data_IF_063841348452
#
_entry.id   IF_063841348452
#
_cell.length_a   1.000
_cell.length_b   1.000
_cell.length_c   1.000
_cell.angle_alpha   90.00
_cell.angle_beta   90.00
_cell.angle_gamma   90.00
#
_symmetry.space_group_name_H-M   'P 1'
#
loop_
_entity.id
_entity.type
_entity.pdbx_description
1 polymer ?
#
# COMPACT_ATOMS: atom_id res chain seq x y z
N UNK A 1 -5.36 -14.97 -15.17
CA UNK A 1 -4.46 -13.69 -15.20
C UNK A 1 -4.90 -12.92 -16.25
N UNK A 2 -5.51 -11.94 -16.53
CA UNK A 2 -6.02 -10.90 -16.98
C UNK A 2 -5.36 -8.74 -17.36
N UNK A 3 -5.64 -8.86 -17.83
CA UNK A 3 -4.76 -7.20 -18.80
C UNK A 3 -6.23 -6.37 -17.26
N UNK A 4 -5.53 -4.75 -17.78
CA UNK A 4 -5.79 -4.22 -17.05
C UNK A 4 -7.38 -3.75 -17.76
N UNK A 5 -7.65 -3.38 -19.56
CA UNK A 5 -8.67 -3.82 -19.76
C UNK A 5 -9.74 -4.66 -19.91
N UNK A 6 -8.89 -5.92 -19.67
CA UNK A 6 -10.07 -7.43 -19.72
C UNK A 6 -10.27 -6.59 -18.35
N UNK A 7 -9.32 -6.81 -16.92
CA UNK A 7 -10.49 -6.55 -15.78
C UNK A 7 -11.85 -5.06 -15.62
N UNK A 8 -11.18 -4.11 -16.15
CA UNK A 8 -11.96 -3.14 -16.99
C UNK A 8 -13.39 -3.31 -17.52
N UNK A 9 -13.13 -4.10 -18.53
CA UNK A 9 -14.68 -4.52 -18.98
C UNK A 9 -15.70 -5.30 -18.16
N UNK A 10 -15.17 -5.91 -17.50
CA UNK A 10 -16.10 -6.47 -16.05
C UNK A 10 -16.54 -5.67 -14.93
N UNK A 11 -15.40 -4.76 -14.34
CA UNK A 11 -15.78 -4.11 -13.10
C UNK A 11 -16.13 -3.29 -13.40
N UNK A 12 -16.08 -2.20 -14.49
CA UNK A 12 -16.58 -1.34 -15.37
C UNK A 12 -16.69 0.01 -14.07
N UNK A 13 -15.54 0.03 -13.28
CA UNK A 13 -15.31 1.24 -12.32
C UNK A 13 -13.92 2.05 -12.56
N UNK A 14 -14.06 3.44 -12.09
CA UNK A 14 -12.98 4.10 -12.99
C UNK A 14 -11.80 4.13 -12.04
N UNK A 15 -12.15 3.48 -10.48
CA UNK A 15 -11.08 3.22 -9.50
C UNK A 15 -10.19 2.04 -9.67
N UNK A 16 -10.38 1.36 -10.56
CA UNK A 16 -9.48 0.26 -10.82
C UNK A 16 -7.99 0.04 -11.19
N UNK A 17 -7.35 0.94 -11.48
CA UNK A 17 -6.33 1.59 -10.98
C UNK A 17 -5.33 1.31 -9.81
N UNK A 18 -6.41 2.38 -9.35
CA UNK A 18 -5.90 2.18 -7.32
C UNK A 18 -6.33 1.23 -7.14
N UNK A 19 -7.10 0.43 -7.49
CA UNK A 19 -7.48 -0.72 -6.53
C UNK A 19 -6.75 -1.71 -6.75
N UNK A 20 -6.21 -1.95 -8.20
CA UNK A 20 -4.71 -2.82 -8.62
C UNK A 20 -3.65 -2.07 -7.41
N UNK A 21 -3.53 -1.29 -7.70
CA UNK A 21 -2.04 -0.88 -6.58
C UNK A 21 -2.31 -1.08 -5.91
N UNK A 22 -3.33 -0.86 -4.72
CA UNK A 22 -3.75 -1.34 -3.45
C UNK A 22 -3.34 -2.70 -3.30
N UNK A 23 -4.22 -3.33 -3.81
CA UNK A 23 -3.82 -5.25 -3.72
C UNK A 23 -2.73 -5.42 -4.13
N UNK A 24 -1.82 -5.24 -5.41
CA UNK A 24 -0.39 -5.36 -5.33
C UNK A 24 0.42 -5.28 -4.01
N UNK A 25 0.22 -3.73 -3.29
CA UNK A 25 0.66 -3.63 -2.37
C UNK A 25 0.82 -4.79 -1.10
N UNK A 26 -0.53 -4.77 -0.92
CA UNK A 26 -1.28 -5.44 0.02
C UNK A 26 -0.58 -7.23 -0.47
N UNK A 27 -0.33 -7.79 -1.21
CA UNK A 27 0.62 -8.71 -2.11
C UNK A 27 -0.41 -10.07 -1.95
N UNK A 28 -1.62 -9.41 -2.68
CA UNK A 28 -2.83 -10.20 -3.01
C UNK A 28 -2.96 -9.87 -4.48
N UNK A 29 -2.27 -9.31 -5.22
CA UNK A 29 -2.20 -9.65 -6.77
C UNK A 29 -0.91 -9.53 -7.37
N UNK A 30 -0.57 -10.48 -8.18
CA UNK A 30 0.62 -10.65 -9.04
C UNK A 30 0.96 -10.00 -10.51
N UNK A 31 1.54 -9.23 -10.62
CA UNK A 31 1.88 -8.75 -12.06
C UNK A 31 2.81 -9.60 -13.05
N UNK A 32 2.86 -9.54 -14.20
CA UNK A 32 3.80 -9.98 -15.01
C UNK A 32 3.34 -9.56 -16.27
N UNK A 33 4.78 -9.45 -17.35
CA UNK A 33 4.46 -8.69 -18.83
C UNK A 33 3.61 -10.18 -19.81
N UNK A 34 2.97 -9.80 -20.51
CA UNK A 34 1.99 -10.72 -21.25
C UNK A 34 2.97 -10.49 -22.60
N UNK A 35 3.26 -11.65 -23.13
CA UNK A 35 4.24 -11.67 -24.60
C UNK A 35 3.34 -10.93 -25.48
N UNK A 36 3.70 -10.28 -26.08
CA UNK A 36 2.92 -9.44 -27.13
C UNK A 36 2.76 -10.30 -28.45
N UNK A 37 1.55 -10.19 -29.18
CA UNK A 37 1.86 -10.85 -30.72
C UNK A 37 2.84 -9.74 -31.53
N UNK A 38 3.60 -10.62 -32.81
CA UNK A 38 3.84 -9.48 -33.13
C UNK A 38 3.50 -7.84 -33.81
N UNK A 39 4.09 -6.82 -33.24
CA UNK A 39 3.63 -5.78 -33.68
C UNK A 39 2.76 -5.13 -32.33
N UNK A 40 2.70 -5.42 -31.24
CA UNK A 40 1.58 -5.46 -30.53
C UNK A 40 2.71 -4.82 -29.31
N UNK A 41 2.34 -3.56 -28.61
CA UNK A 41 3.05 -3.35 -27.26
C UNK A 41 2.58 -4.29 -26.26
N UNK A 42 3.96 -4.61 -25.18
CA UNK A 42 4.03 -5.88 -24.36
C UNK A 42 2.20 -4.69 -23.43
N UNK A 43 2.04 -5.90 -22.93
CA UNK A 43 0.68 -5.23 -21.78
C UNK A 43 1.41 -5.76 -20.47
N UNK A 44 1.01 -5.04 -19.36
CA UNK A 44 1.24 -5.87 -17.85
C UNK A 44 -0.75 -7.16 -17.72
N UNK A 45 -0.49 -7.54 -16.95
CA UNK A 45 -1.61 -8.92 -16.63
C UNK A 45 -1.61 -9.35 -15.41
N UNK A 46 -2.33 -9.50 -14.66
CA UNK A 46 -2.73 -9.49 -13.23
C UNK A 46 -3.03 -10.94 -12.82
N UNK A 47 -3.14 -11.43 -11.63
CA UNK A 47 -3.58 -12.63 -11.01
C UNK A 47 -3.87 -12.37 -9.69
N UNK A 48 -4.44 -12.76 -8.92
CA UNK A 48 -5.00 -12.95 -7.54
C UNK A 48 -3.94 -14.09 -6.76
N UNK A 49 -2.85 -13.15 -6.19
CA UNK A 49 -2.00 -14.46 -6.14
C UNK A 49 -2.27 -15.69 -4.89
N UNK A 50 -3.76 -15.44 -4.43
CA UNK A 50 -4.58 -16.46 -3.53
C UNK A 50 -5.71 -16.94 -3.80
N UNK A 51 -6.11 -18.01 -4.13
CA UNK A 51 -7.32 -18.60 -4.65
C UNK A 51 -8.58 -18.27 -3.10
N UNK A 52 -7.63 -18.58 -1.85
CA UNK A 52 -8.14 -18.66 -0.64
C UNK A 52 -7.40 -17.65 0.77
N UNK A 53 -7.82 -16.24 0.97
CA UNK A 53 -7.06 -15.67 1.79
C UNK A 53 -7.24 -16.22 3.27
N UNK A 54 -5.69 -16.45 4.17
CA UNK A 54 -6.23 -16.87 5.03
C UNK A 54 -4.67 -16.00 6.10
N UNK A 55 -5.23 -15.35 7.30
CA UNK A 55 -4.67 -15.06 8.14
C UNK A 55 -4.85 -15.45 9.44
N UNK A 56 -3.51 -15.80 9.98
CA UNK A 56 -3.61 -16.00 11.22
C UNK A 56 -2.60 -14.82 11.79
N UNK A 57 -3.17 -13.85 12.51
CA UNK A 57 -2.26 -13.07 13.65
C UNK A 57 -2.36 -12.86 14.93
N UNK A 58 -1.14 -12.79 15.73
CA UNK A 58 -1.46 -12.54 17.11
C UNK A 58 -0.29 -10.80 17.41
N UNK A 59 -1.46 -10.05 17.83
CA UNK A 59 -0.72 -8.80 18.38
C UNK A 59 -1.20 -8.19 19.58
N UNK A 60 -0.53 -7.07 20.42
CA UNK A 60 -0.90 -7.00 21.80
C UNK A 60 -2.06 -5.95 21.19
N UNK A 61 -3.11 -5.62 22.52
CA UNK A 61 -4.04 -5.05 22.51
C UNK A 61 -3.78 -3.84 21.82
N UNK A 62 -2.76 -2.81 22.28
CA UNK A 62 -2.48 -1.62 21.54
C UNK A 62 -2.35 -1.48 20.16
N UNK A 63 -1.07 -2.78 19.41
CA UNK A 63 -1.48 -2.67 18.05
C UNK A 63 -2.71 -3.14 17.53
N UNK A 64 -3.09 -3.75 17.94
CA UNK A 64 -4.68 -4.08 17.23
C UNK A 64 -5.49 -2.81 17.67
N UNK A 65 -5.44 -2.38 18.13
CA UNK A 65 -6.10 -0.88 18.60
C UNK A 65 -5.57 0.11 17.01
N UNK A 66 -4.46 0.41 17.24
CA UNK A 66 -3.51 1.29 15.89
C UNK A 66 -3.96 0.85 14.75
N UNK A 67 -4.19 -0.51 14.67
CA UNK A 67 -4.57 -1.04 13.26
C UNK A 67 -6.11 -1.13 13.23
N UNK A 68 -7.05 -1.00 13.96
CA UNK A 68 -7.83 -1.06 13.55
C UNK A 68 -8.44 0.51 13.34
N UNK A 69 -7.48 1.56 14.12
CA UNK A 69 -7.68 3.11 13.93
C UNK A 69 -7.89 3.25 12.92
N UNK A 70 -6.74 3.44 12.22
CA UNK A 70 -5.90 3.35 10.63
C UNK A 70 -6.56 2.22 9.63
N UNK A 71 -7.29 1.69 10.07
CA UNK A 71 -8.66 1.09 9.05
C UNK A 71 -9.51 2.04 8.66
N UNK A 72 -9.83 2.62 9.70
CA UNK A 72 -11.67 3.10 9.90
C UNK A 72 -11.75 4.03 9.93
N UNK A 73 -10.56 4.88 10.50
CA UNK A 73 -10.58 6.03 10.86
C UNK A 73 -10.31 7.25 9.78
N UNK A 74 -11.31 8.23 9.73
CA UNK A 74 -10.95 9.23 8.50
C UNK A 74 -10.95 10.64 9.25
N UNK A 75 -10.57 10.54 9.84
CA UNK A 75 -10.06 11.69 11.33
C UNK A 75 -9.09 12.72 10.76
N UNK A 76 -9.23 13.91 10.88
CA UNK A 76 -8.16 15.04 10.16
C UNK A 76 -7.00 15.15 11.16
N UNK A 77 -6.84 14.28 12.55
CA UNK A 77 -6.18 13.89 13.23
C UNK A 77 -4.82 13.15 12.55
N UNK A 78 -5.52 11.86 11.90
CA UNK A 78 -4.83 11.05 11.12
C UNK A 78 -4.09 11.83 9.72
N UNK A 79 -4.36 12.65 9.59
CA UNK A 79 -4.37 13.66 8.40
C UNK A 79 -2.93 14.54 8.50
N UNK A 80 -2.96 15.01 10.02
CA UNK A 80 -1.90 15.85 9.94
C UNK A 80 -0.61 15.38 10.78
N UNK A 81 -1.09 13.99 11.06
CA UNK A 81 0.28 12.82 11.26
C UNK A 81 0.91 12.60 10.05
N UNK A 82 0.01 12.33 9.43
CA UNK A 82 0.47 11.86 7.83
C UNK A 82 1.38 12.87 7.16
N UNK A 83 0.90 13.74 7.24
CA UNK A 83 1.59 15.28 6.44
C UNK A 83 2.76 15.73 7.56
N UNK A 84 2.85 15.18 8.51
CA UNK A 84 4.05 15.43 9.61
C UNK A 84 5.34 14.40 8.53
N UNK A 85 4.64 12.74 8.69
CA UNK A 85 5.67 11.71 8.31
C UNK A 85 5.90 12.04 7.35
N UNK A 86 5.23 12.31 5.95
CA UNK A 86 5.76 12.79 4.74
C UNK A 86 6.60 13.81 4.71
N UNK A 87 6.31 14.96 5.44
CA UNK A 87 7.74 16.00 5.44
C UNK A 87 9.00 15.58 6.29
N UNK A 88 9.16 14.84 7.32
CA UNK A 88 9.75 14.38 7.71
C UNK A 88 10.95 13.16 6.89
N UNK A 89 9.84 12.48 6.19
CA UNK A 89 10.61 11.52 5.02
C UNK A 89 11.27 12.21 3.95
N UNK A 90 10.55 13.30 3.28
CA UNK A 90 11.28 14.32 2.21
C UNK A 90 12.25 14.91 3.01
N UNK A 91 12.96 15.16 4.13
CA UNK A 91 14.01 15.54 4.90
C UNK A 91 15.03 14.48 5.16
N UNK A 92 14.73 13.41 4.37
CA UNK A 92 15.50 11.96 4.56
C UNK A 92 15.57 11.20 5.73
N UNK A 93 14.31 11.85 6.68
CA UNK A 93 14.46 11.09 8.32
C UNK A 93 13.24 9.69 7.97
N UNK A 94 14.03 8.27 7.26
CA UNK A 94 13.39 7.06 6.96
C UNK A 94 13.02 6.14 7.84
N UNK A 95 13.30 6.14 9.23
CA UNK A 95 13.62 5.01 10.23
C UNK A 95 12.41 5.27 10.63
N UNK A 96 11.69 4.07 10.86
CA UNK A 96 10.55 3.41 11.38
C UNK A 96 10.29 3.93 13.01
N UNK A 97 11.40 3.14 13.79
CA UNK A 97 11.60 3.51 14.78
C UNK A 97 12.02 5.00 15.48
N UNK A 98 12.72 6.11 14.29
CA UNK A 98 12.39 7.45 14.91
C UNK A 98 11.41 8.48 14.45
N UNK A 99 10.74 7.96 13.25
CA UNK A 99 9.43 8.41 12.92
C UNK A 99 8.52 8.43 14.48
N UNK A 100 8.19 6.77 14.89
CA UNK A 100 7.87 6.16 16.09
C UNK A 100 7.97 7.32 17.32
N UNK A 101 9.26 7.14 17.50
CA UNK A 101 9.66 8.08 18.87
C UNK A 101 9.37 10.07 18.58
N UNK A 102 9.35 9.93 17.19
CA UNK A 102 9.28 11.90 17.15
C UNK A 102 7.50 11.76 17.06
N UNK A 103 6.76 11.23 16.55
CA UNK A 103 5.76 11.27 16.64
C UNK A 103 4.99 11.08 17.75
N UNK A 104 5.46 10.18 18.61
CA UNK A 104 5.14 9.23 20.22
C UNK A 104 4.12 8.36 19.87
N UNK A 105 4.49 7.37 18.82
CA UNK A 105 3.36 6.50 18.25
C UNK A 105 3.73 5.40 18.12
N UNK A 106 3.14 4.09 17.68
CA UNK A 106 4.39 2.72 18.05
C UNK A 106 4.35 2.36 16.06
N UNK A 107 5.41 1.72 16.39
CA UNK A 107 5.99 1.15 14.50
C UNK A 107 5.15 0.56 14.20
N UNK A 108 3.89 -0.01 14.63
CA UNK A 108 2.67 -0.71 14.19
C UNK A 108 1.76 0.33 13.10
N UNK A 109 1.97 1.39 14.14
CA UNK A 109 0.83 2.73 13.36
C UNK A 109 1.70 3.30 12.63
N UNK A 110 3.17 3.32 12.64
CA UNK A 110 4.16 3.96 11.15
C UNK A 110 4.21 3.41 9.67
N UNK A 111 3.99 1.54 10.38
CA UNK A 111 3.92 0.42 8.80
C UNK A 111 2.41 0.45 8.73
N UNK A 112 1.32 0.41 9.40
CA UNK A 112 0.23 0.54 8.54
C UNK A 112 -0.37 1.63 8.18
N UNK A 113 -0.08 2.74 8.68
CA UNK A 113 0.21 4.41 7.82
C UNK A 113 0.54 4.66 6.40
N UNK A 114 1.64 3.50 6.65
CA UNK A 114 2.81 3.37 5.81
C UNK A 114 1.90 2.35 4.53
N UNK A 115 1.52 1.47 4.75
CA UNK A 115 0.45 0.63 4.02
C UNK A 115 -1.36 0.81 3.65
N UNK A 116 -1.68 1.86 4.03
CA UNK A 116 -2.92 3.04 3.84
C UNK A 116 -2.30 3.97 2.67
N UNK A 117 -1.30 4.65 2.68
CA UNK A 117 -1.14 5.32 1.47
C UNK A 117 -0.36 5.08 0.20
N UNK A 118 -1.18 5.09 -0.63
CA UNK A 118 -0.43 4.59 -2.10
C UNK A 118 0.63 4.83 -2.46
N UNK A 119 1.41 5.84 -2.13
CA UNK A 119 2.87 6.43 -2.90
C UNK A 119 3.58 6.14 -1.33
N UNK A 120 3.37 5.29 -0.53
CA UNK A 120 4.34 5.18 0.25
C UNK A 120 4.46 3.37 1.04
N UNK A 121 5.62 3.14 1.31
CA UNK A 121 5.70 1.88 1.69
C UNK A 121 7.40 1.59 2.64
N UNK A 122 7.01 0.39 3.11
CA UNK A 122 8.00 -0.14 4.30
C UNK A 122 9.36 -0.73 3.79
N UNK A 123 10.20 -0.53 3.48
CA UNK A 123 11.52 -1.01 3.01
C UNK A 123 12.43 -1.47 4.05
N UNK A 124 12.47 -2.77 4.42
CA UNK A 124 13.58 -2.94 5.85
C UNK A 124 12.75 -2.66 6.73
N UNK A 125 13.94 -1.55 7.85
CA UNK A 125 13.50 -0.84 8.96
C UNK A 125 12.87 0.77 8.35
N UNK A 126 12.85 0.96 7.17
CA UNK A 126 12.79 2.07 6.52
C UNK A 126 11.44 2.36 6.14
N UNK A 127 10.95 3.61 5.81
CA UNK A 127 9.78 4.13 4.77
C UNK A 127 10.47 4.15 3.95
N UNK A 128 9.67 4.23 2.44
CA UNK A 128 10.26 4.80 1.77
C UNK A 128 8.99 5.55 0.30
N UNK A 129 9.32 6.47 0.05
CA UNK A 129 8.01 6.63 -1.45
C UNK A 129 8.37 6.41 -2.37
N UNK A 130 7.24 5.87 -3.28
CA UNK A 130 7.01 5.34 -4.00
C UNK A 130 6.86 6.29 -5.27
N UNK A 131 7.91 6.10 -6.36
CA UNK A 131 7.71 6.74 -7.67
C UNK A 131 6.14 6.35 -8.30
N UNK A 132 5.51 7.40 -8.12
CA UNK A 132 4.11 7.29 -8.39
C UNK A 132 3.77 7.82 -9.75
N UNK A 133 4.81 6.85 -10.95
CA UNK A 133 4.70 7.27 -12.33
C UNK A 133 3.83 8.17 -12.74
N UNK A 134 3.93 9.73 -12.85
CA UNK A 134 3.18 10.71 -13.58
C UNK A 134 3.31 10.14 -15.05
#
# INVERSE_FOLDING_TARGET
WMTEEEIQAQVQDDKLPVCIQILKKGNLVEEQWRMPKPGKKPEKEFRATYNKFRANFQCNLSDLSDILYLSLSNDENLREVVENIESELGKGNSSINDLSRKFSVSPVFVKGLAKRIPHMDVKGQGLVLLDTGR
#
